data_IF_611412314602
#
_entry.id   IF_611412314602
#
_cell.length_a   1.000
_cell.length_b   1.000
_cell.length_c   1.000
_cell.angle_alpha   90.00
_cell.angle_beta   90.00
_cell.angle_gamma   90.00
#
_symmetry.space_group_name_H-M   'P 1'
#
loop_
_entity.id
_entity.type
_entity.pdbx_description
1 polymer ?
#
# COMPACT_ATOMS: atom_id res chain seq x y z
N UNK A 1 12.26 -21.93 0.82
CA UNK A 1 11.86 -21.54 -0.28
C UNK A 1 11.22 -20.04 0.16
N UNK A 2 12.07 -19.19 -0.84
CA UNK A 2 11.58 -17.87 -0.52
C UNK A 2 10.24 -17.25 -0.86
N UNK A 3 9.56 -16.85 0.14
CA UNK A 3 8.08 -16.48 0.04
C UNK A 3 7.62 -15.52 -1.06
N UNK A 4 8.20 -16.00 -2.49
CA UNK A 4 8.24 -15.18 -3.74
C UNK A 4 6.32 -14.89 -3.73
N UNK A 5 6.08 -13.42 -4.59
CA UNK A 5 4.76 -13.52 -4.78
C UNK A 5 4.26 -14.15 -5.56
N UNK A 6 3.22 -14.54 -6.00
CA UNK A 6 2.65 -15.47 -7.23
C UNK A 6 2.20 -14.66 -8.30
N UNK A 7 2.87 -13.63 -8.91
CA UNK A 7 3.06 -12.70 -9.52
C UNK A 7 2.30 -13.83 -11.33
N UNK A 8 0.89 -13.03 -11.68
CA UNK A 8 0.92 -13.30 -13.15
C UNK A 8 1.66 -12.44 -14.26
N UNK A 9 2.11 -13.61 -15.28
CA UNK A 9 2.43 -12.84 -16.03
C UNK A 9 2.46 -11.92 -16.74
N UNK A 10 1.58 -11.18 -16.79
CA UNK A 10 1.43 -10.33 -17.16
C UNK A 10 1.40 -8.58 -16.20
N UNK A 11 2.79 -8.01 -16.85
CA UNK A 11 3.14 -6.93 -16.98
C UNK A 11 2.13 -5.58 -16.87
N UNK A 12 0.81 -6.00 -18.01
CA UNK A 12 -0.21 -4.82 -17.70
C UNK A 12 -1.55 -5.03 -16.49
N UNK A 13 -0.78 -5.56 -15.27
CA UNK A 13 -1.79 -5.41 -14.04
C UNK A 13 -1.94 -4.22 -13.79
N UNK A 14 -3.18 -3.78 -14.05
CA UNK A 14 -3.65 -2.56 -13.67
C UNK A 14 -4.43 -1.87 -12.34
N UNK A 15 -4.97 -3.96 -12.29
CA UNK A 15 -5.98 -3.61 -10.66
C UNK A 15 -5.44 -5.18 -10.11
N UNK A 16 -4.84 -4.78 -8.74
CA UNK A 16 -4.62 -6.09 -8.09
C UNK A 16 -5.74 -5.44 -6.61
N UNK A 17 -6.71 -6.75 -6.70
CA UNK A 17 -7.43 -6.58 -5.09
C UNK A 17 -6.39 -8.61 -4.48
N UNK A 18 -6.19 -7.66 -2.57
CA UNK A 18 -6.08 -8.83 -2.34
C UNK A 18 -6.62 -8.64 -0.78
N UNK A 19 -7.63 -7.71 -0.71
CA UNK A 19 -8.44 -7.84 0.57
C UNK A 19 -8.46 -9.53 1.29
N UNK A 20 -8.26 -8.94 2.76
CA UNK A 20 -8.44 -10.28 3.69
C UNK A 20 -7.27 -11.16 3.15
N UNK A 21 -6.11 -10.99 2.53
CA UNK A 21 -5.23 -11.89 2.12
C UNK A 21 -3.81 -11.80 2.95
N UNK A 22 -3.17 -11.69 3.97
CA UNK A 22 -2.23 -11.46 5.16
C UNK A 22 -1.08 -11.67 4.52
N UNK A 23 -1.18 -12.71 4.11
CA UNK A 23 -0.19 -14.21 3.16
C UNK A 23 0.61 -13.14 2.43
N UNK A 24 -0.28 -13.20 1.28
CA UNK A 24 -0.19 -12.11 -0.30
C UNK A 24 -0.11 -11.20 -0.05
N UNK A 25 -0.33 -10.24 1.01
CA UNK A 25 0.21 -8.98 0.90
C UNK A 25 1.71 -8.33 1.47
N UNK A 26 2.00 -9.94 2.78
CA UNK A 26 3.21 -9.51 2.92
C UNK A 26 4.17 -10.06 2.17
N UNK A 27 3.97 -11.08 1.16
CA UNK A 27 4.95 -11.43 0.24
C UNK A 27 4.74 -10.75 -0.84
N UNK A 28 3.83 -9.93 -1.48
CA UNK A 28 4.16 -8.57 -2.02
C UNK A 28 5.22 -7.30 -1.70
N UNK A 29 4.69 -7.06 -0.54
CA UNK A 29 5.79 -6.38 0.46
C UNK A 29 7.52 -6.51 0.21
N UNK A 30 7.59 -8.25 0.22
CA UNK A 30 9.38 -8.36 0.18
C UNK A 30 9.57 -8.99 -0.84
N UNK A 31 8.93 -8.78 -1.84
CA UNK A 31 8.96 -9.27 -3.23
C UNK A 31 9.23 -8.36 -4.18
N UNK A 32 10.73 -7.49 -4.56
CA UNK A 32 11.07 -6.72 -5.52
C UNK A 32 10.78 -6.86 -6.12
N UNK A 33 10.57 -7.96 -7.45
CA UNK A 33 10.89 -8.75 -8.94
C UNK A 33 8.77 -8.10 -8.89
N UNK A 34 8.19 -8.93 -8.05
CA UNK A 34 6.95 -8.60 -8.19
C UNK A 34 6.06 -7.10 -8.55
N UNK A 35 6.70 -6.18 -7.28
CA UNK A 35 6.70 -4.67 -6.94
C UNK A 35 7.09 -4.15 -8.42
N UNK A 36 8.20 -4.80 -9.15
CA UNK A 36 8.70 -3.84 -10.27
C UNK A 36 8.21 -4.21 -11.43
N UNK A 37 7.30 -5.40 -11.37
CA UNK A 37 6.71 -6.35 -12.32
C UNK A 37 5.63 -5.22 -12.74
N UNK A 38 4.65 -5.26 -11.54
CA UNK A 38 3.61 -4.25 -11.48
C UNK A 38 3.30 -2.81 -11.72
N UNK A 39 4.81 -2.33 -12.39
CA UNK A 39 4.62 -0.71 -12.89
C UNK A 39 3.84 0.15 -13.14
N UNK A 40 2.68 -0.55 -13.79
CA UNK A 40 1.48 0.03 -14.25
C UNK A 40 0.08 -0.31 -13.39
N UNK A 41 0.65 -0.61 -12.15
CA UNK A 41 -0.51 -0.66 -11.33
C UNK A 41 -1.52 0.92 -11.25
N UNK A 42 -2.56 0.91 -11.14
CA UNK A 42 -2.97 1.82 -10.82
C UNK A 42 -4.35 1.68 -9.25
N UNK A 43 -4.77 0.30 -9.39
CA UNK A 43 -5.49 0.15 -8.79
C UNK A 43 -4.93 -0.74 -7.49
N UNK A 44 -4.26 -1.09 -6.14
CA UNK A 44 -4.29 -1.56 -5.29
C UNK A 44 -4.85 -1.70 -3.68
N UNK A 45 -5.56 -2.93 -3.70
CA UNK A 45 -6.40 -2.74 -2.39
C UNK A 45 -5.57 -4.10 -1.35
N UNK A 46 -5.27 -3.49 -0.21
CA UNK A 46 -4.59 -3.94 1.38
C UNK A 46 -5.74 -4.00 1.92
N UNK A 47 -7.09 -3.89 1.95
CA UNK A 47 -7.83 -3.86 3.35
C UNK A 47 -7.32 -5.37 3.93
N UNK A 48 -7.69 -4.92 5.33
CA UNK A 48 -7.83 -6.45 5.97
C UNK A 48 -6.71 -7.23 6.05
N UNK A 49 -5.38 -6.93 5.90
CA UNK A 49 -4.32 -7.34 5.13
C UNK A 49 -3.28 -7.65 6.22
N UNK A 50 -3.66 -6.94 7.93
CA UNK A 50 -3.12 -7.36 9.34
C UNK A 50 -1.61 -6.60 9.11
N UNK A 51 -1.43 -5.56 7.84
CA UNK A 51 -0.65 -4.67 7.59
C UNK A 51 -0.12 -3.87 9.24
N UNK A 52 0.99 -3.81 9.64
CA UNK A 52 1.36 -2.81 9.93
C UNK A 52 2.27 -1.44 9.75
N UNK A 53 3.00 -1.99 9.00
CA UNK A 53 3.78 -1.14 7.72
C UNK A 53 4.11 -0.99 6.51
N UNK A 54 4.02 -0.38 5.56
CA UNK A 54 4.23 -0.51 4.24
C UNK A 54 5.70 -0.22 4.11
N UNK A 55 6.28 -0.81 3.01
CA UNK A 55 7.66 -0.34 2.52
C UNK A 55 7.51 0.89 2.07
N UNK A 56 8.62 2.82 2.51
CA UNK A 56 8.39 3.73 1.98
C UNK A 56 8.66 3.85 0.72
N UNK A 57 9.67 3.38 0.50
CA UNK A 57 10.14 3.16 -1.57
C UNK A 57 8.55 2.35 -2.32
N UNK A 58 7.53 1.94 -1.98
CA UNK A 58 6.39 1.62 -2.31
C UNK A 58 6.39 2.70 -3.89
N UNK A 59 6.24 4.08 -3.73
CA UNK A 59 5.83 4.78 -4.61
C UNK A 59 6.72 4.60 -5.77
N UNK A 60 8.25 4.15 -5.75
CA UNK A 60 9.54 4.27 -7.07
C UNK A 60 8.96 3.09 -7.43
N UNK A 61 7.81 2.16 -6.60
CA UNK A 61 8.06 0.59 -7.78
C UNK A 61 6.53 0.45 -8.24
N UNK A 62 5.57 1.27 -7.89
CA UNK A 62 4.29 1.96 -8.10
C UNK A 62 3.58 3.46 -8.56
N UNK A 63 4.47 4.07 -9.83
CA UNK A 63 4.89 4.96 -10.22
C UNK A 63 3.36 5.81 -10.84
N UNK A 64 2.18 4.49 -11.45
CA UNK A 64 1.25 4.82 -11.82
C UNK A 64 -0.10 4.37 -10.96
N UNK A 65 0.09 4.24 -9.83
CA UNK A 65 -0.89 3.96 -8.47
C UNK A 65 -1.64 5.40 -8.29
N UNK A 66 -3.09 5.13 -8.49
CA UNK A 66 -4.07 6.03 -7.69
C UNK A 66 -5.01 6.12 -6.89
N UNK A 67 -4.89 4.68 -6.58
CA UNK A 67 -6.13 4.10 -5.96
C UNK A 67 -5.35 3.21 -4.72
N UNK A 68 -5.46 3.48 -3.48
CA UNK A 68 -4.41 2.64 -2.52
C UNK A 68 -5.46 2.33 -1.26
N UNK A 69 -5.99 1.13 -0.93
CA UNK A 69 -6.88 0.51 -0.03
C UNK A 69 -5.89 0.21 0.99
N UNK A 70 -6.43 0.70 2.20
CA UNK A 70 -5.66 0.40 3.84
C UNK A 70 -6.70 -0.20 4.64
N UNK A 71 -7.92 0.15 4.95
CA UNK A 71 -8.68 0.08 6.29
C UNK A 71 -8.68 -1.38 6.48
N UNK A 72 -8.80 -1.37 7.96
CA UNK A 72 -9.07 -2.73 8.61
C UNK A 72 -7.39 -2.79 9.06
N UNK A 73 -6.06 -2.42 8.64
CA UNK A 73 -4.77 -2.64 9.13
C UNK A 73 -4.71 -2.21 10.10
N UNK A 74 -3.27 -2.57 10.83
CA UNK A 74 -3.16 -1.74 12.49
C UNK A 74 -1.57 -1.16 12.32
N UNK A 75 -1.90 -0.29 11.32
CA UNK A 75 -0.48 0.47 11.24
C UNK A 75 0.06 1.00 12.77
N UNK A 76 1.74 1.19 12.67
CA UNK A 76 2.33 1.59 13.32
C UNK A 76 2.62 3.18 12.72
N UNK A 77 2.42 4.42 13.70
CA UNK A 77 2.24 5.29 13.39
C UNK A 77 3.43 5.97 13.77
N UNK A 78 5.02 5.48 14.22
CA UNK A 78 5.86 6.51 14.40
C UNK A 78 6.86 6.65 13.29
N UNK A 79 6.64 6.24 12.14
CA UNK A 79 7.43 6.35 10.55
C UNK A 79 6.38 6.27 9.85
N UNK A 80 5.13 7.45 9.86
CA UNK A 80 3.94 7.17 8.98
C UNK A 80 4.16 8.24 8.03
N UNK A 81 5.17 9.70 8.20
CA UNK A 81 5.05 10.31 7.40
C UNK A 81 5.28 10.40 5.88
N UNK A 82 5.81 9.95 5.26
CA UNK A 82 5.90 9.42 4.36
C UNK A 82 4.66 8.71 3.49
N UNK A 83 4.33 7.86 4.05
CA UNK A 83 2.78 7.25 3.62
C UNK A 83 1.58 8.05 3.51
N UNK A 84 1.51 9.17 4.71
CA UNK A 84 0.54 10.39 4.51
C UNK A 84 1.16 11.25 3.44
N UNK A 85 1.90 11.10 3.14
CA UNK A 85 2.55 12.58 1.72
C UNK A 85 1.94 11.64 0.03
N UNK A 86 2.27 10.46 0.70
CA UNK A 86 1.75 9.78 -0.55
C UNK A 86 0.94 9.32 -0.82
N UNK A 87 -0.18 9.07 0.14
CA UNK A 87 -1.58 8.98 0.08
C UNK A 87 -1.92 10.53 -0.62
N UNK A 88 -1.44 11.77 0.41
CA UNK A 88 -2.15 13.08 0.06
C UNK A 88 -1.71 13.36 -1.54
N UNK A 89 -0.39 13.07 -2.08
CA UNK A 89 -0.07 12.69 -3.73
C UNK A 89 -1.04 12.01 -4.45
N UNK A 90 -1.54 10.96 -3.90
CA UNK A 90 -2.38 10.22 -4.61
C UNK A 90 -4.03 10.95 -4.81
N UNK A 91 -3.87 12.10 -4.06
CA UNK A 91 -5.67 12.26 -4.26
C UNK A 91 -6.69 11.49 -3.57
N UNK A 92 -6.07 10.56 -2.27
CA UNK A 92 -7.02 9.47 -2.03
C UNK A 92 -7.08 10.46 -0.80
N UNK A 93 -8.59 10.45 -1.00
CA UNK A 93 -9.34 11.35 0.52
C UNK A 93 -9.54 9.66 1.28
N UNK A 94 -8.55 10.24 2.33
CA UNK A 94 -8.87 8.82 3.50
C UNK A 94 -9.79 9.06 4.09
N UNK A 95 -10.79 8.82 3.74
CA UNK A 95 -12.64 8.65 4.65
C UNK A 95 -12.78 7.62 5.49
N UNK A 96 -11.67 6.53 5.53
CA UNK A 96 -12.23 5.79 6.17
C UNK A 96 -11.19 5.06 7.06
N UNK A 97 -10.11 5.56 6.86
CA UNK A 97 -9.43 4.50 7.92
C UNK A 97 -9.46 5.33 9.86
N UNK A 98 -10.01 5.04 10.33
CA UNK A 98 -10.66 5.97 11.56
C UNK A 98 -9.24 6.05 12.93
N UNK A 99 -8.35 5.45 12.30
CA UNK A 99 -6.99 5.82 13.08
C UNK A 99 -6.04 6.63 12.40
N UNK A 100 -5.90 6.74 11.46
CA UNK A 100 -4.91 7.46 10.45
C UNK A 100 -5.34 8.68 10.63
N UNK A 101 -6.71 9.05 11.00
CA UNK A 101 -7.32 10.55 10.03
C UNK A 101 -7.00 11.31 11.70
N UNK A 102 -6.17 10.37 12.41
CA UNK A 102 -5.94 11.28 13.99
C UNK A 102 -4.08 11.78 13.83
N UNK A 103 -3.74 11.09 13.82
CA UNK A 103 -2.36 11.73 13.50
C UNK A 103 -2.60 12.62 12.36
N UNK A 104 -2.76 11.70 11.17
CA UNK A 104 -2.92 13.22 9.64
C UNK A 104 -3.54 14.64 10.17
N UNK A 105 -4.31 14.33 11.22
CA UNK A 105 -4.42 16.10 11.77
C UNK A 105 -3.75 16.78 12.39
N UNK A 106 -2.47 15.99 12.99
CA UNK A 106 -1.07 16.34 14.03
C UNK A 106 -0.25 16.90 12.68
N UNK A 107 -0.07 15.72 12.04
CA UNK A 107 0.92 16.60 10.90
C UNK A 107 0.57 17.39 9.69
N UNK A 108 -0.72 18.23 10.26
CA UNK A 108 -1.59 19.43 9.61
C UNK A 108 -0.37 20.99 10.35
N UNK A 109 0.13 20.41 11.06
CA UNK A 109 0.44 21.24 12.48
C UNK A 109 2.03 21.35 12.44
N UNK A 110 2.35 20.68 11.28
CA UNK A 110 4.19 21.06 11.29
C UNK A 110 4.33 21.35 9.66
#
# INVERSE_FOLDING_TARGET
EPFSFPAPESAHLEILNMESSPTLATQLMEDVAALTMFHELFELNLNHCRLSTLRSDLPTYLPRLHKLELTGNRFNCTNIVWLVKWLQALNISMQETGRFRREIYNLKDI
#
